data_IF_042317670724
#
_entry.id   IF_042317670724
#
_cell.length_a   1.000
_cell.length_b   1.000
_cell.length_c   1.000
_cell.angle_alpha   90.00
_cell.angle_beta   90.00
_cell.angle_gamma   90.00
#
_symmetry.space_group_name_H-M   'P 1'
#
loop_
_entity.id
_entity.type
_entity.pdbx_description
1 polymer ?
#
# COMPACT_ATOMS: atom_id res chain seq x y z
N UNK A 1 -5.22 -21.11 11.76
CA UNK A 1 -4.62 -20.50 13.73
C UNK A 1 -4.19 -19.25 13.34
N UNK A 2 -3.41 -18.59 14.28
CA UNK A 2 -2.78 -17.45 14.14
C UNK A 2 -1.76 -17.76 14.74
N UNK A 3 -0.62 -17.33 13.85
CA UNK A 3 0.64 -17.47 14.47
C UNK A 3 1.10 -16.43 15.71
N UNK A 4 1.28 -16.61 17.05
CA UNK A 4 1.80 -15.74 17.85
C UNK A 4 3.13 -15.46 17.93
N UNK A 5 3.50 -14.38 17.71
CA UNK A 5 4.65 -13.48 17.78
C UNK A 5 4.83 -13.12 19.32
N UNK A 6 5.84 -13.03 20.20
CA UNK A 6 6.34 -12.48 21.16
C UNK A 6 6.03 -11.08 21.33
N UNK A 7 5.40 -10.25 20.24
CA UNK A 7 5.48 -8.83 20.10
C UNK A 7 5.53 -8.12 21.20
N UNK A 8 5.68 -8.05 22.39
CA UNK A 8 5.92 -7.29 24.19
C UNK A 8 7.36 -7.55 24.16
N UNK A 9 8.25 -8.66 23.67
CA UNK A 9 9.51 -8.83 23.98
C UNK A 9 10.50 -7.73 22.77
N UNK A 10 9.87 -7.82 21.85
CA UNK A 10 10.86 -7.52 20.30
C UNK A 10 10.84 -5.90 20.56
N UNK A 11 12.03 -5.12 20.33
CA UNK A 11 12.36 -4.31 19.98
C UNK A 11 11.37 -3.65 19.02
N UNK A 12 11.65 -2.25 18.84
CA UNK A 12 10.75 -1.44 17.30
C UNK A 12 11.53 -1.86 16.16
N UNK A 13 13.22 -1.93 16.50
CA UNK A 13 13.88 -2.66 15.07
C UNK A 13 13.64 -3.87 14.84
N UNK A 14 13.34 -5.10 15.70
CA UNK A 14 13.06 -6.17 15.33
C UNK A 14 11.34 -6.60 15.14
N UNK A 15 10.73 -5.60 15.50
CA UNK A 15 9.03 -5.54 14.78
C UNK A 15 9.38 -5.27 13.21
N UNK A 16 9.90 -4.48 12.67
CA UNK A 16 9.77 -3.80 11.55
C UNK A 16 10.93 -5.07 10.73
N UNK A 17 11.81 -5.54 11.33
CA UNK A 17 12.06 -6.30 10.07
C UNK A 17 11.21 -7.78 10.41
N UNK A 18 11.10 -7.89 11.27
CA UNK A 18 9.69 -9.15 11.07
C UNK A 18 9.07 -8.63 10.26
N UNK A 19 8.03 -8.00 10.42
CA UNK A 19 7.27 -7.23 9.41
C UNK A 19 7.47 -7.04 7.81
N UNK A 20 8.82 -7.15 7.79
CA UNK A 20 9.69 -6.87 6.27
C UNK A 20 9.98 -8.34 5.71
N UNK A 21 10.34 -9.08 6.89
CA UNK A 21 10.56 -10.57 6.20
C UNK A 21 9.17 -11.50 5.95
N UNK A 22 8.42 -10.56 6.88
CA UNK A 22 6.42 -11.22 6.15
C UNK A 22 6.21 -10.91 4.92
N UNK A 23 6.56 -9.78 4.98
CA UNK A 23 5.85 -9.17 3.58
C UNK A 23 6.79 -9.83 2.32
N UNK A 24 8.35 -9.63 2.50
CA UNK A 24 8.92 -10.72 1.33
C UNK A 24 8.36 -11.88 0.77
N UNK A 25 8.06 -12.96 2.22
CA UNK A 25 7.43 -13.80 1.83
C UNK A 25 6.46 -13.68 1.01
N UNK A 26 5.32 -13.01 1.77
CA UNK A 26 4.22 -12.71 0.91
C UNK A 26 4.32 -12.62 -0.61
N UNK A 27 5.13 -11.91 -0.68
CA UNK A 27 5.39 -11.29 -2.00
C UNK A 27 6.07 -12.12 -3.16
N UNK A 28 6.50 -13.47 -2.50
CA UNK A 28 6.52 -14.86 -3.26
C UNK A 28 5.21 -15.51 -4.04
N UNK A 29 4.20 -15.44 -2.65
CA UNK A 29 3.47 -15.92 -3.39
C UNK A 29 2.08 -15.08 -3.66
N UNK A 30 2.53 -13.76 -4.11
CA UNK A 30 1.53 -12.66 -4.49
C UNK A 30 0.65 -13.10 -5.19
N UNK A 31 0.55 -14.29 -6.42
CA UNK A 31 -0.17 -15.27 -7.26
C UNK A 31 -1.90 -15.67 -7.04
N UNK A 32 -1.26 -16.06 -5.38
CA UNK A 32 -2.44 -16.82 -4.65
C UNK A 32 -3.37 -16.07 -4.05
N UNK A 33 -3.52 -14.65 -4.07
CA UNK A 33 -3.92 -13.38 -3.19
C UNK A 33 -4.91 -12.71 -3.97
N UNK A 34 -5.73 -13.27 -4.08
CA UNK A 34 -6.47 -12.93 -5.18
C UNK A 34 -7.27 -11.59 -4.69
N UNK A 35 -6.43 -10.33 -5.52
CA UNK A 35 -7.28 -8.91 -4.84
C UNK A 35 -9.14 -9.18 -4.94
N UNK A 36 -9.62 -8.41 -4.00
CA UNK A 36 -10.75 -8.03 -3.73
C UNK A 36 -11.15 -7.46 -5.20
N UNK A 37 -12.66 -7.89 -5.17
CA UNK A 37 -13.43 -7.41 -6.53
C UNK A 37 -13.35 -5.75 -6.75
N UNK A 38 -13.96 -5.03 -5.23
CA UNK A 38 -13.47 -3.52 -5.19
C UNK A 38 -12.65 -2.93 -5.84
N UNK A 39 -11.21 -3.70 -5.67
CA UNK A 39 -10.01 -3.02 -6.09
C UNK A 39 -10.02 -2.57 -7.94
N UNK A 40 -10.86 -3.65 -9.06
CA UNK A 40 -10.64 -3.51 -9.40
C UNK A 40 -11.77 -1.82 -10.56
N UNK A 41 -12.72 -2.10 -9.11
CA UNK A 41 -13.42 -0.86 -9.40
C UNK A 41 -13.17 -0.09 -9.36
N UNK A 42 -12.62 0.49 -8.16
CA UNK A 42 -11.50 1.66 -7.98
C UNK A 42 -10.68 2.33 -9.32
N UNK A 43 -9.75 1.10 -9.52
CA UNK A 43 -9.07 0.82 -11.04
C UNK A 43 -9.64 1.62 -12.14
N UNK A 44 -10.70 0.65 -12.68
CA UNK A 44 -11.86 1.03 -13.66
C UNK A 44 -11.89 2.92 -13.10
N UNK A 45 -12.83 3.15 -12.21
CA UNK A 45 -12.98 4.82 -11.80
C UNK A 45 -12.16 5.91 -11.96
N UNK A 46 -10.88 5.51 -11.77
CA UNK A 46 -9.90 6.08 -12.18
C UNK A 46 -9.24 5.98 -13.61
N UNK A 47 -9.17 5.25 -14.18
CA UNK A 47 -9.20 4.90 -15.58
C UNK A 47 -9.90 6.05 -16.72
N UNK A 48 -11.71 6.02 -16.36
CA UNK A 48 -12.70 6.62 -16.75
C UNK A 48 -11.94 7.99 -16.56
N UNK A 49 -12.02 8.46 -14.98
CA UNK A 49 -11.37 9.38 -14.73
C UNK A 49 -10.66 10.58 -15.51
N UNK A 50 -9.43 9.58 -15.75
CA UNK A 50 -8.22 10.17 -16.47
C UNK A 50 -9.00 10.38 -17.96
N UNK A 51 -9.42 9.38 -18.44
CA UNK A 51 -10.10 9.24 -20.02
C UNK A 51 -11.17 10.55 -20.30
N UNK A 52 -11.28 10.86 -19.16
CA UNK A 52 -12.74 12.27 -19.34
C UNK A 52 -11.99 13.84 -18.98
N UNK A 53 -10.74 13.15 -18.89
CA UNK A 53 -9.57 14.46 -18.08
C UNK A 53 -10.36 14.92 -16.80
N UNK A 54 -10.97 14.47 -16.26
CA UNK A 54 -11.14 15.11 -14.26
C UNK A 54 -10.02 14.38 -13.68
N UNK A 55 -8.96 14.03 -14.57
CA UNK A 55 -8.20 13.44 -13.26
C UNK A 55 -6.82 13.70 -14.07
N UNK A 56 -5.54 13.55 -13.39
CA UNK A 56 -4.38 13.83 -14.28
C UNK A 56 -3.59 13.12 -13.37
N UNK A 57 -2.34 12.69 -14.11
CA UNK A 57 -1.34 12.43 -13.21
C UNK A 57 -0.53 13.79 -12.97
N UNK A 58 0.45 13.39 -11.54
CA UNK A 58 1.37 14.42 -11.29
C UNK A 58 2.75 13.67 -10.98
N UNK A 59 3.57 14.73 -10.97
CA UNK A 59 4.87 14.21 -10.47
C UNK A 59 5.28 13.95 -9.12
N UNK A 60 5.81 12.91 -8.82
CA UNK A 60 5.77 12.56 -7.38
C UNK A 60 6.63 13.60 -6.61
N UNK A 61 7.71 14.30 -6.69
CA UNK A 61 7.77 15.33 -6.18
C UNK A 61 7.08 16.60 -5.71
N UNK A 62 6.02 16.50 -7.01
CA UNK A 62 4.89 17.72 -6.70
C UNK A 62 4.13 17.33 -6.19
N UNK A 63 3.97 15.90 -5.86
CA UNK A 63 2.57 15.46 -4.76
C UNK A 63 3.24 15.41 -3.74
N UNK A 64 4.34 14.72 -3.22
CA UNK A 64 4.87 15.32 -1.89
C UNK A 64 4.88 16.68 -1.22
N UNK A 65 4.91 17.53 -2.22
CA UNK A 65 5.47 18.94 -1.93
C UNK A 65 3.91 19.54 -1.69
N UNK A 66 2.88 19.05 -1.81
CA UNK A 66 1.27 19.63 -1.91
C UNK A 66 0.79 18.82 -0.80
N UNK A 67 1.37 17.49 -0.24
CA UNK A 67 0.42 16.98 0.52
C UNK A 67 1.18 17.73 1.92
N UNK A 68 2.83 17.84 1.97
CA UNK A 68 3.05 18.63 3.17
C UNK A 68 3.07 20.24 3.31
N UNK A 69 1.96 20.59 2.58
CA UNK A 69 1.76 22.11 2.75
C UNK A 69 0.41 22.10 3.00
N UNK A 70 -0.51 20.95 2.73
CA UNK A 70 -1.86 20.91 3.47
C UNK A 70 -2.19 20.21 4.69
N UNK A 71 -0.86 19.19 5.10
CA UNK A 71 -0.66 18.97 6.68
C UNK A 71 -0.19 19.65 7.54
N UNK A 72 -0.98 20.45 8.39
CA UNK A 72 -0.06 21.49 9.46
C UNK A 72 -0.69 20.78 10.44
#
# INVERSE_FOLDING_TARGET
MIATLPLKKMSIHDKISTMEYIWDDLCKNAGDITSPEWHKDVLDDREKALKSRTDSFVDWEDAKRKIRKNIK
#
